data_IF_330104883387
#
_entry.id   IF_330104883387
#
_cell.length_a   1.000
_cell.length_b   1.000
_cell.length_c   1.000
_cell.angle_alpha   90.00
_cell.angle_beta   90.00
_cell.angle_gamma   90.00
#
_symmetry.space_group_name_H-M   'P 1'
#
loop_
_entity.id
_entity.type
_entity.pdbx_description
1 polymer ?
#
# COMPACT_ATOMS: atom_id res chain seq x y z
N UNK A 1 22.91 -18.69 21.04
CA UNK A 1 22.49 -18.60 21.73
C UNK A 1 21.24 -17.51 22.16
N UNK A 2 20.26 -16.99 20.86
CA UNK A 2 20.19 -15.28 20.91
C UNK A 2 18.27 -15.64 21.15
N UNK A 3 17.82 -16.66 21.11
CA UNK A 3 16.33 -17.07 20.97
C UNK A 3 15.92 -17.14 22.42
N UNK A 4 16.42 -17.64 23.06
CA UNK A 4 16.36 -17.90 24.96
C UNK A 4 16.48 -16.77 25.36
N UNK A 5 17.56 -15.98 24.97
CA UNK A 5 17.81 -14.31 25.55
C UNK A 5 16.89 -13.60 25.52
N UNK A 6 15.89 -13.65 24.00
CA UNK A 6 14.87 -12.74 23.73
C UNK A 6 13.89 -12.87 24.47
N UNK A 7 13.11 -14.49 24.44
CA UNK A 7 12.59 -14.75 25.37
C UNK A 7 12.13 -14.62 26.87
N UNK A 8 13.77 -14.40 27.45
CA UNK A 8 13.58 -14.17 29.06
C UNK A 8 13.55 -12.50 29.22
N UNK A 9 13.87 -12.11 28.18
CA UNK A 9 13.92 -10.46 28.29
C UNK A 9 12.16 -9.69 28.21
N UNK A 10 11.54 -11.15 27.55
CA UNK A 10 9.73 -10.62 27.01
C UNK A 10 9.46 -10.77 27.67
N UNK A 11 9.98 -12.06 28.87
CA UNK A 11 9.09 -12.64 30.12
C UNK A 11 9.14 -11.46 31.13
N UNK A 12 10.50 -10.93 31.52
CA UNK A 12 10.77 -9.67 32.33
C UNK A 12 9.82 -8.51 32.01
N UNK A 13 9.67 -8.12 31.07
CA UNK A 13 8.86 -6.84 30.79
C UNK A 13 7.62 -7.23 30.75
N UNK A 14 6.85 -8.16 30.80
CA UNK A 14 5.31 -8.93 31.11
C UNK A 14 4.58 -8.96 29.66
N UNK A 15 5.56 -9.03 28.52
CA UNK A 15 4.92 -9.22 27.51
C UNK A 15 5.33 -10.10 26.39
N UNK A 16 4.49 -11.07 26.46
CA UNK A 16 4.14 -12.51 25.85
C UNK A 16 3.69 -11.98 24.11
N UNK A 17 3.24 -11.02 24.17
CA UNK A 17 2.60 -10.39 23.46
C UNK A 17 3.47 -10.77 22.06
N UNK A 18 2.67 -11.54 20.66
CA UNK A 18 3.59 -11.57 19.37
C UNK A 18 4.22 -10.37 18.76
N UNK A 19 5.07 -10.15 18.27
CA UNK A 19 5.67 -8.97 17.82
C UNK A 19 5.78 -8.52 16.38
N UNK A 20 5.67 -9.76 15.70
CA UNK A 20 5.69 -10.16 14.08
C UNK A 20 5.07 -9.12 13.79
N UNK A 21 3.37 -8.68 14.41
CA UNK A 21 2.26 -7.97 13.95
C UNK A 21 3.03 -6.64 13.82
N UNK A 22 3.25 -6.08 15.33
CA UNK A 22 3.98 -4.52 15.67
C UNK A 22 4.84 -4.52 14.84
N UNK A 23 6.26 -5.23 14.38
CA UNK A 23 7.25 -5.19 13.84
C UNK A 23 6.80 -5.28 12.19
N UNK A 24 5.64 -5.67 11.44
CA UNK A 24 5.00 -5.44 10.72
C UNK A 24 4.63 -4.21 10.27
N UNK A 25 3.57 -3.38 11.13
CA UNK A 25 2.98 -2.21 11.34
C UNK A 25 4.07 -1.01 11.24
N UNK A 26 5.15 -1.49 11.71
CA UNK A 26 6.36 -0.53 11.99
C UNK A 26 6.92 -0.14 10.34
N UNK A 27 6.95 -0.99 9.74
CA UNK A 27 7.77 -1.32 8.06
C UNK A 27 6.75 -0.11 7.55
N UNK A 28 6.95 0.96 7.03
CA UNK A 28 6.46 1.25 6.63
C UNK A 28 7.40 1.44 5.30
N UNK A 29 6.61 0.30 3.79
CA UNK A 29 6.81 -0.15 2.97
C UNK A 29 7.26 1.02 1.81
N UNK A 30 8.87 1.18 1.29
CA UNK A 30 9.05 2.56 0.73
C UNK A 30 8.28 2.94 -0.85
N UNK A 31 7.79 1.39 -1.37
CA UNK A 31 7.06 1.72 -2.19
C UNK A 31 5.15 1.75 -1.88
N UNK A 32 5.11 2.57 -0.96
CA UNK A 32 3.68 3.25 -0.45
C UNK A 32 3.40 4.45 -1.08
N UNK A 33 2.14 4.31 -2.01
CA UNK A 33 1.77 5.72 -2.65
C UNK A 33 1.90 6.49 -1.74
N UNK A 34 2.45 7.90 -2.13
CA UNK A 34 2.13 9.12 -1.00
C UNK A 34 0.22 9.48 -1.52
N UNK A 35 -0.31 10.23 -0.36
CA UNK A 35 -1.97 10.63 -0.30
C UNK A 35 -1.54 11.53 -1.95
N UNK A 36 -0.72 12.46 -2.62
CA UNK A 36 -0.63 13.04 -3.21
C UNK A 36 -1.07 11.74 -4.55
N UNK A 37 -0.06 11.12 -4.46
CA UNK A 37 -0.29 9.74 -5.71
C UNK A 37 -1.76 9.01 -5.56
N UNK A 38 -2.29 8.80 -4.45
CA UNK A 38 -3.35 8.40 -4.13
C UNK A 38 -4.66 9.41 -5.13
N UNK A 39 -4.11 10.58 -4.71
CA UNK A 39 -5.41 11.80 -5.12
C UNK A 39 -5.02 12.12 -6.69
N UNK A 40 -3.99 11.88 -7.01
CA UNK A 40 -3.63 11.65 -8.78
C UNK A 40 -4.86 10.54 -9.11
N UNK A 41 -4.60 9.42 -8.76
CA UNK A 41 -5.10 8.04 -8.90
C UNK A 41 -6.47 8.46 -8.82
N UNK A 42 -7.10 8.71 -8.23
CA UNK A 42 -8.57 9.01 -8.06
C UNK A 42 -8.96 10.66 -8.88
N UNK A 43 -8.77 11.43 -9.13
CA UNK A 43 -8.50 12.18 -10.20
C UNK A 43 -8.59 11.87 -11.34
N UNK A 44 -7.57 10.94 -11.94
CA UNK A 44 -7.18 10.57 -13.22
C UNK A 44 -9.05 9.51 -13.29
N UNK A 45 -9.08 8.78 -11.99
CA UNK A 45 -10.13 7.27 -12.80
C UNK A 45 -11.76 8.56 -12.75
N UNK A 46 -11.58 9.77 -12.59
CA UNK A 46 -12.80 10.36 -12.46
C UNK A 46 -13.10 11.69 -13.74
N UNK A 47 -12.03 11.68 -13.99
CA UNK A 47 -11.88 12.26 -15.67
C UNK A 47 -12.58 11.83 -16.44
N UNK A 48 -13.25 12.44 -17.74
CA UNK A 48 -14.58 12.47 -18.43
C UNK A 48 -14.00 10.62 -19.94
N UNK A 49 -12.45 11.12 -19.75
CA UNK A 49 -11.68 10.14 -20.56
C UNK A 49 -11.59 9.09 -20.05
N UNK A 50 -11.41 8.82 -18.66
CA UNK A 50 -11.45 7.10 -17.64
C UNK A 50 -12.65 6.95 -17.01
N UNK A 51 -13.52 7.98 -17.03
CA UNK A 51 -14.44 7.51 -16.13
C UNK A 51 -15.27 5.86 -16.73
N UNK A 52 -15.24 5.41 -17.66
CA UNK A 52 -16.23 4.40 -18.37
C UNK A 52 -15.27 3.57 -18.19
N UNK A 53 -14.07 3.33 -18.13
CA UNK A 53 -12.76 2.51 -18.04
C UNK A 53 -12.30 1.63 -16.91
N UNK A 54 -12.24 0.56 -17.11
CA UNK A 54 -11.87 -0.34 -15.67
C UNK A 54 -10.30 -0.17 -15.52
N UNK A 55 -9.86 0.13 -14.05
CA UNK A 55 -8.34 0.13 -13.52
C UNK A 55 -7.66 -0.63 -14.45
N UNK A 56 -7.97 -1.75 -14.92
CA UNK A 56 -6.99 -2.63 -15.83
C UNK A 56 -6.67 -2.10 -17.20
N UNK A 57 -7.71 -0.93 -17.65
CA UNK A 57 -7.02 -0.60 -18.89
C UNK A 57 -6.70 1.25 -18.63
N UNK A 58 -6.98 1.76 -17.46
CA UNK A 58 -6.37 3.08 -17.55
C UNK A 58 -5.27 2.96 -16.96
N UNK A 59 -4.27 1.90 -16.26
CA UNK A 59 -2.85 1.79 -15.96
C UNK A 59 -2.47 1.55 -17.25
N UNK A 60 -2.52 0.92 -18.08
CA UNK A 60 -1.51 0.42 -19.39
C UNK A 60 -1.88 1.87 -20.02
N UNK A 61 -2.89 2.75 -20.31
CA UNK A 61 -3.14 3.52 -21.47
C UNK A 61 -2.39 5.04 -20.51
N UNK A 62 -1.87 4.86 -19.31
CA UNK A 62 -1.24 6.03 -19.12
C UNK A 62 0.05 5.69 -19.05
N UNK A 63 0.39 4.35 -18.77
CA UNK A 63 2.00 3.64 -19.16
C UNK A 63 2.50 4.53 -20.59
N UNK A 64 1.43 3.88 -21.81
CA UNK A 64 1.37 4.07 -23.32
C UNK A 64 1.76 5.77 -23.28
N UNK A 65 1.29 6.51 -22.65
CA UNK A 65 1.56 7.95 -22.47
C UNK A 65 3.01 8.55 -21.86
N UNK A 66 3.58 7.58 -20.92
CA UNK A 66 4.68 7.95 -20.75
C UNK A 66 4.94 8.19 -19.15
N UNK A 67 3.37 8.17 -18.67
CA UNK A 67 2.81 8.83 -17.34
C UNK A 67 2.67 7.32 -16.36
N UNK A 68 3.35 6.73 -15.07
CA UNK A 68 3.56 5.66 -14.31
C UNK A 68 3.37 6.88 -13.36
N UNK A 69 1.97 6.04 -12.53
CA UNK A 69 1.48 6.45 -11.36
C UNK A 69 1.36 5.62 -10.32
N UNK A 70 0.84 4.62 -10.73
CA UNK A 70 0.62 2.87 -10.26
C UNK A 70 0.75 2.52 -10.80
N UNK A 71 0.81 0.65 -10.17
CA UNK A 71 0.51 -0.86 -10.44
C UNK A 71 -0.93 -0.98 -11.00
N UNK A 72 -1.70 -1.82 -11.78
CA UNK A 72 -3.22 -2.01 -11.28
C UNK A 72 -3.48 -2.28 -10.65
N UNK A 73 -2.97 -3.00 -9.81
CA UNK A 73 -3.07 -3.52 -8.62
C UNK A 73 -3.18 -2.62 -7.64
N UNK A 74 -2.60 -1.50 -7.35
CA UNK A 74 -3.00 -0.19 -6.47
C UNK A 74 -3.95 0.49 -6.92
N UNK A 75 -4.22 0.95 -8.20
CA UNK A 75 -5.58 1.18 -8.82
C UNK A 75 -6.97 0.74 -8.19
N UNK A 76 -7.14 -0.91 -7.88
CA UNK A 76 -8.08 -1.34 -7.59
C UNK A 76 -7.85 -1.31 -5.76
N UNK A 77 -7.29 -1.63 -5.12
CA UNK A 77 -6.81 -0.87 -3.78
C UNK A 77 -7.30 0.17 -3.14
N UNK A 78 -6.95 1.73 -3.74
CA UNK A 78 -7.27 2.72 -4.26
C UNK A 78 -8.97 3.32 -4.16
N UNK A 79 -9.39 2.90 -5.16
CA UNK A 79 -10.66 2.78 -5.43
C UNK A 79 -11.48 2.14 -4.35
N UNK A 80 -11.05 0.69 -3.82
CA UNK A 80 -11.74 -0.09 -2.88
C UNK A 80 -11.62 0.84 -1.95
N UNK A 81 -10.52 1.92 -1.43
CA UNK A 81 -10.72 2.35 -0.49
C UNK A 81 -11.53 3.65 -0.03
N UNK A 82 -11.69 4.09 -1.36
CA UNK A 82 -11.98 5.37 -1.68
C UNK A 82 -13.65 5.23 -1.84
N UNK A 83 -14.55 4.27 -2.15
CA UNK A 83 -15.65 3.54 -1.88
C UNK A 83 -16.65 2.68 -1.15
#
# INVERSE_FOLDING_TARGET
>A
MRTLQRWDKALQKGSLVDQRKSAAQLRTRDNKLSAEERQKVLNICNQSEYRSLPPSQIAPILADQGIYIASKSSFYRILREAG
#
